data_IF_375950455840
#
_entry.id   IF_375950455840
#
_cell.length_a   1.000
_cell.length_b   1.000
_cell.length_c   1.000
_cell.angle_alpha   90.00
_cell.angle_beta   90.00
_cell.angle_gamma   90.00
#
_symmetry.space_group_name_H-M   'P 1'
#
loop_
_entity.id
_entity.type
_entity.pdbx_description
1 polymer ?
#
# COMPACT_ATOMS: atom_id res chain seq x y z
N UNK A 1 11.47 -19.70 -5.24
CA UNK A 1 10.13 -19.09 -6.28
C UNK A 1 9.49 -18.10 -6.06
N UNK A 2 10.25 -16.57 -6.50
CA UNK A 2 9.45 -15.73 -6.01
C UNK A 2 7.78 -15.79 -6.64
N UNK A 3 6.60 -15.51 -6.29
CA UNK A 3 5.52 -15.54 -6.68
C UNK A 3 4.97 -14.67 -7.03
N UNK A 4 4.90 -13.99 -8.50
CA UNK A 4 4.65 -12.48 -8.85
C UNK A 4 3.07 -12.93 -9.10
N UNK A 5 2.47 -11.60 -8.99
CA UNK A 5 1.07 -11.03 -8.62
C UNK A 5 0.61 -10.18 -10.13
N UNK A 6 -0.62 -10.83 -10.17
CA UNK A 6 -1.04 -9.36 -11.29
C UNK A 6 -1.68 -8.38 -10.97
N UNK A 7 -1.40 -7.24 -11.71
CA UNK A 7 -2.28 -5.76 -10.84
C UNK A 7 -3.28 -6.07 -10.04
N UNK A 8 -4.40 -6.80 -10.35
CA UNK A 8 -5.69 -7.31 -9.93
C UNK A 8 -5.43 -8.14 -8.75
N UNK A 9 -4.43 -9.15 -8.87
CA UNK A 9 -4.22 -9.89 -7.72
C UNK A 9 -3.59 -8.96 -6.45
N UNK A 10 -2.81 -8.16 -7.07
CA UNK A 10 -1.42 -7.33 -6.20
C UNK A 10 -2.84 -6.64 -5.43
N UNK A 11 -4.13 -6.02 -6.03
CA UNK A 11 -4.76 -5.13 -5.54
C UNK A 11 -5.84 -5.77 -4.53
N UNK A 12 -5.96 -6.77 -4.60
CA UNK A 12 -6.83 -7.56 -3.71
C UNK A 12 -5.90 -7.98 -2.45
N UNK A 13 -4.88 -8.19 -2.50
CA UNK A 13 -3.96 -8.71 -1.66
C UNK A 13 -3.82 -7.29 -0.72
N UNK A 14 -3.87 -6.40 -1.30
CA UNK A 14 -3.49 -5.25 -0.65
C UNK A 14 -4.78 -4.22 0.05
N UNK A 15 -5.96 -5.15 -0.31
CA UNK A 15 -7.37 -4.75 -0.02
C UNK A 15 -7.94 -3.46 -0.12
N UNK A 16 -7.49 -2.74 -1.48
CA UNK A 16 -7.42 -1.62 -2.02
C UNK A 16 -7.95 -1.71 -3.64
N UNK A 17 -8.91 -0.92 -4.05
CA UNK A 17 -9.46 -0.21 -5.03
C UNK A 17 -8.76 -0.24 -6.02
N UNK A 18 -8.58 -0.77 -7.91
CA UNK A 18 -7.74 -0.39 -8.89
C UNK A 18 -7.37 0.34 -8.76
N UNK A 19 -8.01 1.88 -8.99
CA UNK A 19 -7.86 3.25 -9.01
C UNK A 19 -6.67 3.65 -7.69
N UNK A 20 -6.74 3.17 -6.42
CA UNK A 20 -6.10 3.77 -5.58
C UNK A 20 -4.54 2.55 -5.90
N UNK A 21 -4.70 1.76 -6.04
CA UNK A 21 -3.50 0.52 -6.78
C UNK A 21 -2.69 1.35 -7.74
N UNK A 22 -3.51 2.04 -9.06
CA UNK A 22 -2.84 2.64 -9.51
C UNK A 22 -2.02 4.19 -9.43
N UNK A 23 -2.69 4.76 -8.94
CA UNK A 23 -2.33 5.86 -7.73
C UNK A 23 -0.69 5.15 -7.24
N UNK A 24 -0.73 4.37 -6.02
CA UNK A 24 0.72 4.04 -5.64
C UNK A 24 1.47 3.49 -6.71
N UNK A 25 0.77 2.88 -7.95
CA UNK A 25 2.22 2.50 -9.01
C UNK A 25 2.82 4.10 -9.65
N UNK A 26 1.74 5.16 -9.67
CA UNK A 26 2.20 6.03 -10.19
C UNK A 26 3.15 7.18 -9.37
N UNK A 27 2.68 6.80 -8.02
CA UNK A 27 3.58 7.34 -7.09
C UNK A 27 4.94 6.71 -6.95
N UNK A 28 5.27 5.89 -7.95
CA UNK A 28 6.56 4.95 -7.56
C UNK A 28 6.61 4.13 -5.94
N UNK A 29 5.51 3.87 -5.29
CA UNK A 29 5.40 3.40 -4.32
C UNK A 29 5.47 1.65 -4.21
N UNK A 30 4.84 1.75 -5.98
CA UNK A 30 4.82 -0.21 -6.32
C UNK A 30 5.76 0.52 -7.22
N UNK A 31 7.20 -0.33 -7.38
CA UNK A 31 7.60 -0.56 -8.28
C UNK A 31 6.92 -1.59 -9.24
N UNK A 32 6.82 -1.25 -10.64
CA UNK A 32 6.06 -2.26 -11.25
C UNK A 32 7.62 -3.46 -11.54
N UNK A 33 7.63 -4.05 -11.47
CA UNK A 33 8.65 -5.22 -11.67
C UNK A 33 9.60 -5.09 -12.84
N UNK A 34 11.13 -5.50 -12.86
CA UNK A 34 11.77 -4.95 -13.33
C UNK A 34 11.35 -5.50 -14.87
N UNK A 35 11.31 -5.58 -15.75
CA UNK A 35 10.42 -5.54 -17.48
C UNK A 35 11.88 -6.84 -17.71
N UNK A 36 11.83 -7.86 -17.10
CA UNK A 36 12.47 -8.97 -17.25
C UNK A 36 12.34 -9.41 -18.97
N UNK A 37 13.09 -9.23 -19.28
CA UNK A 37 12.95 -9.02 -21.10
C UNK A 37 12.64 -10.60 -21.78
N UNK A 38 12.44 -11.91 -21.07
CA UNK A 38 11.50 -12.93 -21.60
C UNK A 38 10.51 -13.35 -20.86
N UNK A 39 9.66 -12.35 -19.84
CA UNK A 39 8.37 -13.01 -19.45
C UNK A 39 7.11 -11.40 -19.40
N UNK A 40 6.69 -11.38 -19.94
CA UNK A 40 5.34 -10.26 -20.44
C UNK A 40 4.32 -10.47 -18.98
N UNK A 41 4.77 -10.81 -17.91
CA UNK A 41 4.00 -10.51 -16.87
C UNK A 41 4.39 -9.37 -15.68
N UNK A 42 4.07 -8.35 -15.96
CA UNK A 42 3.72 -7.54 -14.72
C UNK A 42 3.24 -7.92 -13.76
N UNK A 43 4.27 -8.52 -13.25
CA UNK A 43 3.90 -9.09 -12.00
C UNK A 43 4.50 -8.82 -10.25
N UNK A 44 3.81 -8.36 -9.14
CA UNK A 44 4.36 -7.55 -7.78
C UNK A 44 4.62 -8.30 -7.10
N UNK A 45 5.94 -8.42 -5.98
CA UNK A 45 6.50 -9.62 -5.40
C UNK A 45 5.67 -9.56 -4.38
N UNK A 46 4.97 -10.55 -3.58
CA UNK A 46 4.30 -10.52 -2.67
C UNK A 46 5.25 -10.20 -1.36
N UNK A 47 6.34 -10.15 -1.42
CA UNK A 47 6.91 -9.44 0.02
C UNK A 47 6.96 -8.06 -0.22
N UNK A 48 6.95 -7.40 -0.95
CA UNK A 48 6.91 -5.97 -1.79
C UNK A 48 5.23 -5.70 -1.19
N UNK A 49 4.21 -6.59 -1.57
CA UNK A 49 2.87 -5.87 -1.25
C UNK A 49 2.27 -6.17 0.52
N UNK A 50 3.18 -6.99 0.99
CA UNK A 50 2.78 -7.17 2.33
C UNK A 50 3.45 -6.38 3.16
N UNK A 51 4.93 -6.09 2.69
CA UNK A 51 5.36 -4.43 3.40
C UNK A 51 4.65 -3.33 3.03
N UNK A 52 4.17 -3.42 2.31
CA UNK A 52 3.53 -2.06 1.71
C UNK A 52 1.95 -2.30 2.56
N UNK A 53 1.40 -2.91 2.58
CA UNK A 53 0.24 -3.74 3.57
C UNK A 53 0.14 -3.46 5.18
N UNK A 54 1.22 -3.59 5.45
CA UNK A 54 1.86 -3.36 7.24
C UNK A 54 2.21 -2.11 7.43
N UNK A 55 2.62 -1.17 6.11
CA UNK A 55 3.17 -0.12 6.31
C UNK A 55 1.86 0.86 6.58
N UNK A 56 1.01 0.65 5.51
CA UNK A 56 -0.33 1.25 5.10
C UNK A 56 -1.47 1.06 6.90
N UNK A 57 -0.79 0.14 7.16
CA UNK A 57 -1.75 -0.11 8.47
C UNK A 57 -0.79 0.57 9.53
N UNK A 58 0.14 0.64 9.72
CA UNK A 58 1.10 1.76 10.51
C UNK A 58 0.22 2.96 10.51
N UNK A 59 0.46 3.82 9.16
CA UNK A 59 0.74 4.92 9.03
C UNK A 59 -1.08 5.20 9.43
N UNK A 60 -1.99 4.45 8.97
CA UNK A 60 -3.59 4.36 9.84
C UNK A 60 -3.65 4.44 11.12
N UNK A 61 -2.68 3.79 11.73
CA UNK A 61 -2.61 4.07 13.39
C UNK A 61 -2.30 5.36 13.86
N UNK A 62 -1.24 5.70 13.25
CA UNK A 62 -0.61 6.52 13.84
C UNK A 62 -1.25 8.01 13.86
N UNK A 63 -2.07 8.20 12.39
CA UNK A 63 -3.02 9.04 12.18
C UNK A 63 -4.64 9.08 12.96
N UNK A 64 -4.69 8.33 13.35
CA UNK A 64 -5.74 7.98 14.42
C UNK A 64 -5.19 8.28 15.58
N UNK A 65 -3.42 7.73 16.21
CA UNK A 65 -3.61 8.51 17.49
C UNK A 65 -3.49 9.97 17.32
N UNK A 66 -3.13 10.56 16.21
CA UNK A 66 -2.43 12.20 16.42
C UNK A 66 -4.12 12.87 16.39
N UNK A 67 -5.13 11.97 15.69
CA UNK A 67 -6.21 12.43 16.03
C UNK A 67 -7.02 12.69 16.86
N UNK A 68 -6.91 11.45 17.88
CA UNK A 68 -7.24 11.44 19.00
C UNK A 68 -6.21 12.15 20.27
N UNK A 69 -5.36 12.52 19.72
CA UNK A 69 -4.66 13.92 20.53
C UNK A 69 -5.39 14.90 20.52
N UNK A 70 -5.65 15.68 19.41
CA UNK A 70 -5.78 16.82 18.48
C UNK A 70 -7.44 16.85 19.50
N UNK A 71 -8.28 15.95 19.66
CA UNK A 71 -9.42 15.98 20.04
C UNK A 71 -9.68 15.99 21.60
N UNK A 72 -8.60 15.45 22.25
CA UNK A 72 -8.37 15.80 23.66
C UNK A 72 -8.08 17.07 24.20
N UNK A 73 -6.98 17.71 23.35
CA UNK A 73 -6.53 19.04 23.69
C UNK A 73 -7.70 19.89 23.28
N UNK A 74 -8.37 19.85 22.35
CA UNK A 74 -9.66 20.92 22.25
C UNK A 74 -10.56 20.58 23.10
N UNK A 75 -11.33 19.47 23.62
CA UNK A 75 -12.20 19.61 24.63
C UNK A 75 -11.27 20.25 26.33
N UNK A 76 -10.36 20.03 26.25
CA UNK A 76 -9.88 20.43 28.18
C UNK A 76 -9.26 21.45 27.92
N UNK A 77 -9.54 22.38 26.70
CA UNK A 77 -9.49 24.15 26.48
C UNK A 77 -10.91 24.90 26.80
N UNK A 78 -12.26 23.95 26.77
CA UNK A 78 -13.51 24.74 26.33
C UNK A 78 -13.92 24.27 27.71
#
# INVERSE_FOLDING_TARGET
MLKYYKPIEAAKILGISMQKFNKLVEQNILFPPENNRNTVIIGYSGRELDKLRLNLIEVKKQSTRIFNLILVVIISYW
#
